data_IF_899748075843
#
_entry.id   IF_899748075843
#
_cell.length_a   1.000
_cell.length_b   1.000
_cell.length_c   1.000
_cell.angle_alpha   90.00
_cell.angle_beta   90.00
_cell.angle_gamma   90.00
#
_symmetry.space_group_name_H-M   'P 1'
#
loop_
_entity.id
_entity.type
_entity.pdbx_description
1 polymer ?
#
# COMPACT_ATOMS: atom_id res chain seq x y z
N UNK A 1 11.90 -4.12 -72.92
CA UNK A 1 11.65 -3.81 -71.59
C UNK A 1 12.77 -4.45 -70.85
N UNK A 2 14.23 -3.58 -70.06
CA UNK A 2 15.14 -4.01 -69.84
C UNK A 2 15.23 -4.52 -68.61
N UNK A 3 15.82 -5.59 -68.85
CA UNK A 3 16.17 -6.26 -67.72
C UNK A 3 17.49 -6.02 -66.57
N UNK A 4 17.27 -5.49 -65.49
CA UNK A 4 17.80 -4.35 -64.61
C UNK A 4 18.48 -5.83 -63.85
N UNK A 5 19.76 -6.31 -64.17
CA UNK A 5 20.13 -7.03 -63.19
C UNK A 5 21.11 -6.70 -61.88
N UNK A 6 19.78 -6.73 -60.62
CA UNK A 6 21.04 -6.35 -60.07
C UNK A 6 21.45 -7.21 -59.19
N UNK A 7 22.85 -6.65 -59.47
CA UNK A 7 24.38 -7.37 -58.55
C UNK A 7 24.28 -7.17 -57.22
N UNK A 8 24.00 -8.05 -56.42
CA UNK A 8 24.11 -7.86 -55.06
C UNK A 8 25.98 -7.87 -54.86
N UNK A 9 26.46 -6.86 -54.62
CA UNK A 9 27.64 -6.56 -54.10
C UNK A 9 27.84 -7.28 -52.73
N UNK A 10 28.17 -8.13 -52.47
CA UNK A 10 28.44 -8.67 -51.07
C UNK A 10 29.55 -7.82 -49.89
N UNK A 11 28.63 -6.99 -49.30
CA UNK A 11 29.52 -6.20 -48.12
C UNK A 11 30.86 -6.98 -47.40
N UNK A 12 30.92 -8.20 -47.57
CA UNK A 12 31.68 -8.91 -47.66
C UNK A 12 33.54 -8.36 -48.07
N UNK A 13 33.35 -7.85 -49.11
CA UNK A 13 34.23 -7.46 -50.10
C UNK A 13 35.08 -6.06 -49.69
N UNK A 14 33.91 -5.08 -49.13
CA UNK A 14 34.05 -3.80 -48.78
C UNK A 14 34.53 -3.68 -47.22
N UNK A 15 35.06 -4.81 -46.67
CA UNK A 15 35.34 -4.72 -45.28
C UNK A 15 36.64 -4.98 -44.39
N UNK A 16 37.56 -4.37 -45.69
CA UNK A 16 39.11 -3.94 -45.80
C UNK A 16 39.37 -2.80 -44.67
N UNK A 17 39.70 -2.50 -43.72
CA UNK A 17 39.99 -1.37 -43.66
C UNK A 17 41.37 -0.72 -43.63
N UNK A 18 41.42 0.34 -43.37
CA UNK A 18 43.07 1.34 -43.95
C UNK A 18 44.07 0.35 -43.96
N UNK A 19 44.07 -0.99 -43.54
CA UNK A 19 45.20 -1.76 -43.80
C UNK A 19 45.56 -2.25 -45.18
N UNK A 20 46.27 -2.19 -46.25
CA UNK A 20 46.31 -2.69 -48.03
C UNK A 20 47.89 -3.82 -47.65
N UNK A 21 47.67 -4.59 -49.07
CA UNK A 21 48.90 -5.42 -48.88
C UNK A 21 50.00 -4.61 -49.26
N UNK A 22 51.37 -5.04 -48.18
CA UNK A 22 52.46 -4.34 -48.67
C UNK A 22 53.49 -5.80 -48.29
N UNK A 23 54.39 -5.74 -49.22
CA UNK A 23 55.30 -6.74 -49.84
C UNK A 23 56.34 -7.22 -48.56
N UNK A 24 56.34 -6.13 -47.61
CA UNK A 24 57.46 -6.46 -46.08
C UNK A 24 56.48 -7.45 -45.16
N UNK A 25 57.21 -8.52 -45.03
CA UNK A 25 56.56 -9.25 -43.52
C UNK A 25 57.07 -8.76 -42.51
N UNK A 26 56.22 -8.46 -41.55
CA UNK A 26 56.56 -8.23 -39.95
C UNK A 26 56.93 -9.21 -39.12
N UNK A 27 57.68 -9.27 -38.52
CA UNK A 27 58.28 -10.58 -37.68
C UNK A 27 57.34 -11.09 -36.70
N UNK A 28 56.33 -10.83 -36.38
CA UNK A 28 54.98 -11.18 -36.43
C UNK A 28 54.13 -12.22 -36.86
N UNK A 29 53.89 -12.29 -38.40
CA UNK A 29 53.48 -12.55 -39.60
C UNK A 29 54.52 -13.55 -39.99
N UNK A 30 55.57 -13.83 -40.01
CA UNK A 30 56.90 -14.47 -40.70
C UNK A 30 56.54 -15.76 -40.51
N UNK A 31 55.64 -16.56 -39.79
CA UNK A 31 55.09 -17.44 -39.65
C UNK A 31 53.86 -17.97 -40.41
N UNK A 32 53.73 -19.11 -40.90
CA UNK A 32 52.38 -19.26 -41.77
C UNK A 32 51.66 -18.79 -40.95
N UNK A 33 49.88 -18.88 -41.69
CA UNK A 33 48.50 -18.55 -41.28
C UNK A 33 48.15 -19.54 -40.41
N UNK A 34 47.98 -19.43 -38.65
CA UNK A 34 47.59 -20.40 -37.64
C UNK A 34 46.53 -20.63 -37.41
N UNK A 35 45.57 -19.41 -38.07
CA UNK A 35 44.44 -19.14 -37.92
C UNK A 35 43.12 -19.66 -39.14
N UNK A 36 42.60 -20.71 -39.31
CA UNK A 36 41.86 -21.16 -40.88
C UNK A 36 40.74 -20.20 -40.09
N UNK A 37 40.29 -19.44 -41.75
CA UNK A 37 39.29 -18.86 -42.25
C UNK A 37 37.84 -18.76 -41.50
N UNK A 38 37.50 -19.93 -40.95
CA UNK A 38 36.14 -20.10 -39.75
C UNK A 38 36.34 -19.16 -39.04
N UNK A 39 37.32 -18.86 -38.65
CA UNK A 39 37.65 -18.40 -36.91
C UNK A 39 37.92 -17.08 -37.08
N UNK A 40 37.86 -16.17 -38.15
CA UNK A 40 37.63 -14.90 -38.78
C UNK A 40 36.54 -14.33 -39.37
N UNK A 41 35.97 -15.09 -40.43
CA UNK A 41 34.95 -15.12 -40.92
C UNK A 41 33.81 -15.57 -40.23
N UNK A 42 32.50 -14.42 -40.17
CA UNK A 42 30.99 -15.01 -39.59
C UNK A 42 30.74 -15.59 -40.80
N UNK A 43 29.51 -16.61 -40.26
CA UNK A 43 29.01 -17.56 -40.42
C UNK A 43 27.58 -17.43 -41.73
N UNK A 44 27.42 -18.02 -42.34
CA UNK A 44 26.34 -17.91 -43.06
C UNK A 44 25.40 -16.99 -43.05
N UNK A 45 25.03 -16.08 -43.47
CA UNK A 45 23.80 -15.57 -42.88
C UNK A 45 22.66 -15.07 -42.97
N UNK A 46 22.29 -16.55 -44.20
CA UNK A 46 20.95 -17.16 -44.04
C UNK A 46 20.64 -18.81 -43.54
N UNK A 47 22.11 -19.54 -43.39
CA UNK A 47 21.95 -20.62 -43.20
C UNK A 47 23.21 -21.15 -42.28
N UNK A 48 23.20 -20.35 -40.85
CA UNK A 48 23.78 -20.21 -40.04
C UNK A 48 23.91 -21.81 -39.01
N UNK A 49 24.48 -22.17 -38.55
CA UNK A 49 24.81 -23.29 -37.45
C UNK A 49 23.75 -23.12 -36.43
N UNK A 50 23.12 -22.12 -36.32
CA UNK A 50 21.74 -22.02 -35.02
C UNK A 50 20.42 -22.43 -35.83
N UNK A 51 20.15 -21.59 -37.06
CA UNK A 51 19.10 -22.42 -37.38
C UNK A 51 18.94 -23.19 -38.24
N UNK A 52 20.21 -24.10 -38.60
CA UNK A 52 20.24 -25.70 -39.48
C UNK A 52 19.86 -26.54 -37.82
N UNK A 53 20.86 -25.97 -37.10
CA UNK A 53 20.63 -26.69 -35.51
C UNK A 53 19.05 -26.72 -35.02
N UNK A 54 18.59 -25.56 -34.92
CA UNK A 54 16.80 -25.59 -34.74
C UNK A 54 16.15 -26.59 -35.69
N UNK A 55 16.17 -26.58 -36.99
CA UNK A 55 15.18 -27.22 -37.83
C UNK A 55 15.19 -28.83 -37.68
N UNK A 56 17.31 -29.13 -37.40
CA UNK A 56 17.24 -31.05 -37.15
C UNK A 56 16.70 -30.88 -36.04
N UNK A 57 16.60 -30.05 -34.77
CA UNK A 57 15.72 -30.57 -33.33
C UNK A 57 14.12 -30.56 -33.85
N UNK A 58 13.36 -29.60 -34.47
CA UNK A 58 12.72 -29.33 -34.75
C UNK A 58 11.43 -30.85 -34.84
N UNK A 59 11.54 -31.55 -35.27
CA UNK A 59 10.87 -32.77 -34.94
C UNK A 59 10.86 -33.61 -34.00
N UNK A 60 11.70 -33.42 -33.09
CA UNK A 60 12.06 -33.73 -31.42
C UNK A 60 11.34 -32.71 -30.67
N UNK A 61 11.01 -31.40 -30.78
CA UNK A 61 10.55 -30.59 -30.29
C UNK A 61 9.04 -30.28 -30.68
N UNK A 62 8.83 -30.98 -31.67
CA UNK A 62 7.20 -31.09 -31.85
C UNK A 62 6.69 -32.07 -31.47
N UNK A 63 7.10 -33.41 -31.33
CA UNK A 63 6.87 -34.79 -30.55
C UNK A 63 6.29 -34.33 -29.36
N UNK A 64 7.42 -33.70 -28.57
CA UNK A 64 7.19 -33.29 -27.14
C UNK A 64 6.18 -32.40 -26.63
N UNK A 65 6.15 -31.64 -27.60
CA UNK A 65 5.17 -30.37 -27.31
C UNK A 65 3.57 -31.11 -27.92
N UNK A 66 3.80 -31.47 -29.23
CA UNK A 66 2.67 -32.47 -29.36
C UNK A 66 2.06 -33.91 -28.27
N UNK A 67 2.52 -34.07 -27.48
CA UNK A 67 2.68 -35.22 -26.50
C UNK A 67 2.45 -34.67 -25.41
N UNK A 68 3.04 -33.52 -24.60
CA UNK A 68 2.20 -32.63 -23.45
C UNK A 68 1.13 -31.74 -24.02
N UNK A 69 0.75 -31.60 -24.58
CA UNK A 69 -0.43 -31.15 -25.44
C UNK A 69 -1.59 -32.01 -25.35
N UNK A 70 -1.37 -33.49 -26.00
CA UNK A 70 -2.25 -34.28 -25.93
C UNK A 70 -2.33 -35.18 -24.31
N UNK A 71 -1.43 -35.31 -24.24
CA UNK A 71 -2.05 -35.71 -22.40
C UNK A 71 -2.29 -34.48 -21.80
N UNK A 72 -2.21 -33.62 -22.00
CA UNK A 72 -2.99 -32.51 -21.30
C UNK A 72 -4.56 -32.19 -21.46
N UNK A 73 -5.27 -32.44 -22.62
CA UNK A 73 -5.92 -32.64 -23.50
C UNK A 73 -7.05 -33.75 -22.80
N UNK A 74 -5.98 -34.88 -23.07
CA UNK A 74 -6.75 -36.29 -22.43
C UNK A 74 -7.31 -36.03 -21.19
N UNK A 75 -6.06 -35.81 -20.22
CA UNK A 75 -6.68 -35.28 -18.62
C UNK A 75 -7.94 -34.51 -18.58
N UNK A 76 -7.88 -33.38 -19.06
CA UNK A 76 -9.22 -32.52 -19.31
C UNK A 76 -10.48 -33.16 -19.49
N UNK A 77 -10.27 -33.90 -20.89
CA UNK A 77 -11.36 -34.19 -21.63
C UNK A 77 -12.24 -35.85 -20.25
N UNK A 78 -10.92 -36.18 -19.65
CA UNK A 78 -11.34 -37.22 -18.89
C UNK A 78 -12.03 -37.00 -17.56
N UNK A 79 -12.13 -35.91 -17.01
CA UNK A 79 -12.71 -34.71 -16.32
C UNK A 79 -13.74 -34.12 -16.65
N UNK A 80 -13.88 -33.45 -17.81
CA UNK A 80 -14.97 -32.74 -18.51
C UNK A 80 -15.97 -33.23 -18.97
N UNK A 81 -15.62 -34.71 -19.12
CA UNK A 81 -16.79 -35.28 -19.97
C UNK A 81 -17.97 -36.14 -18.97
N UNK A 82 -17.56 -36.70 -17.82
CA UNK A 82 -18.61 -37.26 -16.81
C UNK A 82 -19.32 -36.07 -16.13
N UNK A 83 -18.57 -34.84 -15.58
CA UNK A 83 -19.54 -33.91 -15.61
C UNK A 83 -20.12 -33.19 -16.46
N UNK A 84 -20.14 -32.76 -17.88
CA UNK A 84 -21.22 -32.32 -18.82
C UNK A 84 -21.78 -33.81 -18.88
N UNK A 85 -21.87 -35.22 -19.39
CA UNK A 85 -22.94 -36.14 -19.43
C UNK A 85 -23.77 -35.66 -18.32
N UNK A 86 -23.05 -35.31 -16.96
CA UNK A 86 -24.16 -35.57 -15.84
C UNK A 86 -24.65 -34.29 -16.00
N UNK A 87 -24.34 -33.09 -16.42
CA UNK A 87 -25.18 -31.64 -16.49
C UNK A 87 -26.37 -32.23 -17.47
N UNK A 88 -26.13 -32.54 -18.47
CA UNK A 88 -26.57 -33.14 -19.46
C UNK A 88 -28.15 -33.88 -18.70
N UNK A 89 -27.89 -34.79 -18.46
CA UNK A 89 -28.51 -35.73 -17.51
C UNK A 89 -29.53 -35.43 -17.06
N UNK A 90 -29.10 -34.31 -16.16
CA UNK A 90 -30.10 -33.38 -14.84
C UNK A 90 -30.56 -32.16 -15.65
N UNK A 91 -29.94 -31.30 -16.43
CA UNK A 91 -30.67 -29.97 -17.11
C UNK A 91 -30.33 -30.67 -18.74
N UNK A 92 -31.28 -31.29 -19.26
CA UNK A 92 -31.25 -31.50 -21.05
C UNK A 92 -31.11 -29.92 -22.00
N UNK A 93 -31.93 -29.04 -21.04
CA UNK A 93 -31.85 -28.04 -22.04
C UNK A 93 -31.39 -26.64 -21.66
N UNK A 94 -31.14 -25.48 -22.62
CA UNK A 94 -30.65 -24.70 -22.14
C UNK A 94 -30.96 -23.61 -20.62
N UNK A 95 -31.95 -23.78 -20.75
CA UNK A 95 -33.36 -22.99 -19.55
C UNK A 95 -32.59 -23.98 -18.60
N UNK A 96 -33.18 -24.61 -17.84
CA UNK A 96 -32.77 -25.80 -16.89
C UNK A 96 -31.74 -25.28 -16.71
N UNK A 97 -30.15 -25.17 -17.49
CA UNK A 97 -28.43 -25.23 -17.04
C UNK A 97 -28.64 -23.93 -16.87
N UNK A 98 -29.22 -22.78 -17.51
CA UNK A 98 -29.47 -21.63 -16.76
C UNK A 98 -29.91 -20.94 -15.20
N UNK A 99 -31.20 -21.72 -15.03
CA UNK A 99 -31.42 -22.27 -13.82
C UNK A 99 -30.30 -22.48 -12.95
N UNK A 100 -29.91 -23.55 -13.52
CA UNK A 100 -28.91 -24.34 -12.12
C UNK A 100 -27.86 -23.26 -12.01
N UNK A 101 -27.37 -23.03 -12.92
CA UNK A 101 -26.08 -21.70 -12.92
C UNK A 101 -26.57 -20.43 -12.13
N UNK A 102 -27.45 -20.25 -12.57
CA UNK A 102 -28.17 -18.72 -11.71
C UNK A 102 -28.27 -19.70 -10.11
N UNK A 103 -28.72 -20.62 -9.90
CA UNK A 103 -28.47 -21.48 -8.31
C UNK A 103 -27.52 -21.39 -7.56
N UNK A 104 -26.58 -21.91 -8.46
CA UNK A 104 -25.26 -22.00 -8.09
C UNK A 104 -24.77 -20.76 -7.73
N UNK A 105 -24.39 -19.74 -8.55
CA UNK A 105 -24.21 -18.14 -7.97
C UNK A 105 -24.88 -17.67 -6.78
N UNK A 106 -26.12 -18.19 -6.74
CA UNK A 106 -27.11 -18.01 -5.76
C UNK A 106 -26.50 -18.42 -4.38
N UNK A 107 -26.52 -19.16 -5.01
CA UNK A 107 -25.87 -20.48 -3.27
C UNK A 107 -24.45 -20.45 -2.87
N UNK A 108 -23.51 -20.17 -3.41
CA UNK A 108 -22.41 -19.59 -3.59
C UNK A 108 -22.07 -18.36 -3.05
N UNK A 109 -23.17 -17.55 -3.74
CA UNK A 109 -23.24 -15.57 -2.97
C UNK A 109 -23.92 -15.41 -2.02
N UNK A 110 -24.58 -16.67 -1.07
CA UNK A 110 -25.62 -16.48 0.39
C UNK A 110 -24.36 -17.16 0.92
N UNK A 111 -23.61 -18.35 0.57
CA UNK A 111 -22.76 -18.55 1.48
C UNK A 111 -21.50 -18.14 1.79
N UNK A 112 -21.13 -17.22 0.85
CA UNK A 112 -19.87 -16.08 1.10
C UNK A 112 -20.33 -14.91 1.94
N UNK A 113 -21.64 -14.51 1.78
CA UNK A 113 -22.19 -13.31 3.15
C UNK A 113 -22.40 -14.38 4.16
N UNK A 114 -22.79 -15.16 4.66
CA UNK A 114 -23.24 -16.18 5.66
C UNK A 114 -21.37 -15.96 6.43
N UNK A 115 -20.60 -15.99 5.67
CA UNK A 115 -19.18 -16.11 6.29
C UNK A 115 -18.84 -14.72 6.46
N UNK A 116 -19.27 -13.66 5.30
CA UNK A 116 -18.49 -12.77 5.17
C UNK A 116 -19.58 -12.31 6.68
N UNK A 117 -20.15 -12.60 6.72
CA UNK A 117 -21.25 -11.59 7.97
C UNK A 117 -20.53 -12.14 9.61
N UNK A 118 -20.13 -13.21 9.58
CA UNK A 118 -19.54 -13.89 10.44
C UNK A 118 -18.23 -13.23 11.02
N UNK A 119 -17.28 -13.10 9.77
CA UNK A 119 -16.16 -12.17 10.08
C UNK A 119 -16.60 -10.65 10.37
N UNK A 120 -17.15 -10.31 9.86
CA UNK A 120 -17.73 -8.71 9.95
C UNK A 120 -17.73 -8.38 11.17
N UNK A 121 -19.00 -9.69 11.59
CA UNK A 121 -18.75 -9.44 13.39
C UNK A 121 -17.78 -9.14 14.07
N UNK A 122 -17.04 -10.15 14.04
CA UNK A 122 -15.94 -10.40 14.50
C UNK A 122 -14.88 -9.07 14.71
N UNK A 123 -14.59 -8.80 13.40
CA UNK A 123 -14.36 -6.63 13.07
C UNK A 123 -15.14 -5.89 13.53
N UNK A 124 -16.46 -5.92 13.58
CA UNK A 124 -16.99 -4.71 14.22
C UNK A 124 -16.91 -4.55 15.75
N UNK A 125 -16.86 -6.64 15.85
CA UNK A 125 -16.56 -6.33 18.17
C UNK A 125 -15.15 -5.42 18.13
N UNK A 126 -14.39 -5.89 17.39
CA UNK A 126 -12.85 -5.48 17.75
C UNK A 126 -13.07 -3.81 17.24
N UNK A 127 -13.69 -3.28 16.85
CA UNK A 127 -13.75 -1.91 15.96
C UNK A 127 -14.82 -1.27 17.66
N UNK A 128 -15.59 -2.04 17.77
CA UNK A 128 -16.45 -1.20 19.16
C UNK A 128 -15.51 -1.79 20.39
N UNK A 129 -14.42 -2.38 20.61
CA UNK A 129 -13.50 -2.40 21.60
C UNK A 129 -12.31 -1.18 21.16
N UNK A 130 -12.30 -0.88 20.33
CA UNK A 130 -10.98 -0.05 20.15
C UNK A 130 -11.82 1.60 20.06
N UNK A 131 -13.06 1.57 19.74
CA UNK A 131 -13.87 2.77 20.21
C UNK A 131 -13.75 2.73 22.21
N UNK A 132 -14.28 1.57 22.44
CA UNK A 132 -14.08 1.91 23.88
C UNK A 132 -13.22 1.85 24.79
N UNK A 133 -11.71 1.50 24.00
CA UNK A 133 -10.15 2.30 24.39
C UNK A 133 -10.27 3.64 24.39
N UNK A 134 -10.73 4.16 23.10
CA UNK A 134 -10.66 5.42 22.27
C UNK A 134 -11.83 6.43 23.77
N UNK A 135 -12.87 6.45 24.00
CA UNK A 135 -13.67 6.51 25.11
C UNK A 135 -12.75 7.16 25.97
N UNK A 136 -11.89 5.54 26.83
CA UNK A 136 -11.31 5.39 27.91
C UNK A 136 -10.13 6.19 28.10
N UNK A 137 -9.46 6.39 27.07
CA UNK A 137 -8.53 7.70 26.98
C UNK A 137 -8.67 8.86 26.68
N UNK A 138 -10.47 9.22 26.34
CA UNK A 138 -11.07 10.70 26.14
C UNK A 138 -10.82 11.34 27.56
N UNK A 139 -11.92 10.24 28.75
CA UNK A 139 -12.04 10.03 29.93
C UNK A 139 -11.01 11.13 30.92
N UNK A 140 -9.34 10.10 30.36
CA UNK A 140 -8.38 10.93 30.92
C UNK A 140 -7.92 11.79 30.28
N UNK A 141 -8.27 13.20 29.50
CA UNK A 141 -8.09 13.77 28.90
C UNK A 141 -7.08 13.63 27.50
N UNK A 142 -7.15 12.41 27.12
CA UNK A 142 -5.81 12.02 26.47
C UNK A 142 -5.67 13.16 24.79
N UNK A 143 -7.18 13.21 24.33
CA UNK A 143 -7.37 13.88 23.17
C UNK A 143 -7.05 15.36 23.39
N UNK A 144 -7.14 16.16 24.76
CA UNK A 144 -7.50 17.44 24.87
C UNK A 144 -5.63 18.49 24.69
N UNK A 145 -5.88 19.62 23.88
CA UNK A 145 -5.06 20.02 23.50
C UNK A 145 -4.24 20.67 25.50
N UNK A 146 -2.93 21.21 25.10
CA UNK A 146 -2.66 21.55 26.32
C UNK A 146 -3.17 22.78 26.79
N UNK A 147 -3.63 23.97 26.10
CA UNK A 147 -4.56 24.89 26.49
C UNK A 147 -6.27 24.19 26.98
N UNK A 148 -6.67 23.38 26.59
CA UNK A 148 -7.86 22.77 27.29
C UNK A 148 -7.68 21.72 28.81
N UNK A 149 -6.49 21.10 28.62
CA UNK A 149 -6.19 20.64 30.00
C UNK A 149 -5.81 21.83 31.06
N UNK A 150 -5.14 23.09 30.82
CA UNK A 150 -4.55 23.92 31.62
C UNK A 150 -6.39 24.57 31.98
N UNK A 151 -7.17 24.82 30.79
CA UNK A 151 -8.07 25.10 31.25
C UNK A 151 -9.26 24.28 32.00
N UNK A 152 -9.22 23.61 32.25
CA UNK A 152 -10.18 22.27 32.95
C UNK A 152 -9.20 22.33 34.41
N UNK A 153 -7.87 22.36 34.25
CA UNK A 153 -7.20 22.47 35.87
C UNK A 153 -7.83 24.04 36.67
N UNK A 154 -7.63 24.63 35.89
CA UNK A 154 -8.33 25.85 36.26
C UNK A 154 -9.94 26.21 37.11
N UNK A 155 -10.54 26.02 36.79
CA UNK A 155 -12.15 25.59 36.27
C UNK A 155 -12.04 24.80 37.47
N UNK A 156 -11.74 23.85 37.37
CA UNK A 156 -11.15 22.71 39.17
C UNK A 156 -10.67 23.55 40.02
N UNK A 157 -9.74 23.64 40.30
CA UNK A 157 -8.86 24.86 41.13
C UNK A 157 -10.09 25.93 41.87
N UNK A 158 -10.76 27.19 40.44
CA UNK A 158 -11.49 28.15 40.60
C UNK A 158 -12.73 27.57 41.56
N UNK A 159 -13.33 26.00 40.92
CA UNK A 159 -14.30 25.62 41.85
C UNK A 159 -14.62 25.25 43.43
N UNK A 160 -13.22 24.73 43.96
CA UNK A 160 -12.70 24.65 44.94
C UNK A 160 -12.45 25.17 45.59
N UNK A 161 -12.01 26.54 45.34
CA UNK A 161 -11.12 27.78 46.09
C UNK A 161 -12.96 28.18 46.01
N UNK A 162 -13.70 28.46 45.21
CA UNK A 162 -15.02 29.10 45.75
C UNK A 162 -15.61 28.18 47.03
N UNK A 163 -15.60 26.85 46.44
CA UNK A 163 -15.84 26.05 47.78
C UNK A 163 -16.05 26.36 48.96
N UNK A 164 -14.08 26.41 49.58
CA UNK A 164 -13.63 26.55 50.88
C UNK A 164 -13.69 27.43 50.93
N UNK A 165 -14.01 28.88 50.16
CA UNK A 165 -14.25 30.27 50.56
C UNK A 165 -15.42 30.19 51.29
N UNK A 166 -16.84 29.99 50.58
CA UNK A 166 -18.14 29.54 50.85
C UNK A 166 -18.35 28.59 52.34
N UNK A 167 -17.39 27.64 52.55
CA UNK A 167 -17.10 26.94 53.72
C UNK A 167 -17.25 27.96 54.79
N UNK A 168 -15.61 28.68 54.31
CA UNK A 168 -15.11 29.33 55.49
C UNK A 168 -15.91 30.36 55.66
N UNK A 169 -16.99 31.05 55.26
CA UNK A 169 -18.00 32.50 55.30
C UNK A 169 -18.61 31.68 56.50
N UNK A 170 -19.53 30.91 55.90
CA UNK A 170 -20.60 29.73 56.55
C UNK A 170 -19.73 29.51 57.99
N UNK A 171 -18.70 28.70 58.34
CA UNK A 171 -18.54 28.10 59.56
C UNK A 171 -18.02 29.25 60.22
N UNK A 172 -17.79 30.41 59.60
CA UNK A 172 -17.00 31.56 60.64
C UNK A 172 -18.61 31.88 61.65
N UNK A 173 -18.80 32.49 60.26
CA UNK A 173 -20.98 33.39 60.31
C UNK A 173 -21.61 32.55 61.71
N UNK A 174 -21.31 30.80 61.95
CA UNK A 174 -21.96 29.87 62.38
C UNK A 174 -21.24 29.80 63.70
N UNK A 175 -19.91 29.89 63.90
CA UNK A 175 -19.33 29.86 65.05
C UNK A 175 -19.32 30.99 65.79
N UNK A 176 -19.55 32.01 65.05
CA UNK A 176 -19.08 33.87 66.04
C UNK A 176 -20.71 33.77 66.46
N UNK A 177 -21.89 33.31 65.83
CA UNK A 177 -23.12 33.36 66.21
C UNK A 177 -23.28 32.02 67.31
N UNK A 178 -22.56 31.13 67.54
CA UNK A 178 -22.51 29.76 68.61
C UNK A 178 -21.83 30.29 70.12
N UNK A 179 -20.43 31.07 69.55
CA UNK A 179 -19.62 31.43 70.42
C UNK A 179 -18.61 30.16 71.03
N UNK A 180 -18.50 29.28 69.92
CA UNK A 180 -17.89 28.15 70.14
C UNK A 180 -17.38 27.64 68.75
N UNK A 181 -14.99 27.13 69.30
CA UNK A 181 -14.66 26.70 68.23
C UNK A 181 -15.12 25.46 67.64
N UNK A 182 -15.75 24.64 68.24
CA UNK A 182 -16.04 22.97 68.16
C UNK A 182 -16.87 23.21 66.87
N UNK A 183 -17.69 24.35 66.76
CA UNK A 183 -18.53 24.55 65.27
C UNK A 183 -17.50 24.56 63.95
N UNK A 184 -16.43 25.66 64.43
CA UNK A 184 -16.03 25.68 63.17
C UNK A 184 -14.70 24.03 63.06
N UNK A 185 -14.46 23.40 63.76
CA UNK A 185 -13.96 22.37 63.62
C UNK A 185 -14.82 21.43 63.11
N UNK A 186 -15.84 21.34 62.71
CA UNK A 186 -17.03 20.28 62.33
C UNK A 186 -16.68 20.14 61.01
N UNK A 187 -16.28 21.74 60.57
CA UNK A 187 -16.74 21.53 59.00
C UNK A 187 -14.92 21.63 58.32
N UNK A 188 -14.56 21.10 58.69
CA UNK A 188 -12.90 21.01 58.86
C UNK A 188 -12.51 19.45 57.78
N UNK A 189 -13.61 18.47 58.23
CA UNK A 189 -13.83 17.24 57.84
C UNK A 189 -14.72 17.19 56.89
N UNK A 190 -14.06 17.13 55.57
CA UNK A 190 -15.73 17.54 54.55
C UNK A 190 -16.27 15.66 54.81
N UNK A 191 -17.66 15.83 54.40
CA UNK A 191 -18.55 14.43 54.11
C UNK A 191 -17.78 13.90 52.72
N UNK A 192 -17.65 12.27 52.99
CA UNK A 192 -17.31 11.73 51.45
C UNK A 192 -18.48 12.41 50.08
N UNK A 193 -19.31 12.56 50.64
CA UNK A 193 -20.02 13.18 49.39
C UNK A 193 -20.14 14.88 48.63
N UNK A 194 -18.85 15.26 49.44
CA UNK A 194 -19.01 16.93 49.08
C UNK A 194 -17.88 16.97 48.17
N UNK A 195 -16.69 16.15 48.33
CA UNK A 195 -15.18 16.24 47.01
C UNK A 195 -15.15 14.67 46.39
N UNK A 196 -15.22 15.26 45.71
CA UNK A 196 -14.29 14.21 44.30
C UNK A 196 -13.26 13.82 45.19
N UNK A 197 -13.60 12.58 45.40
CA UNK A 197 -12.44 11.50 45.96
C UNK A 197 -10.98 11.63 45.47
N UNK A 198 -10.59 12.71 44.52
CA UNK A 198 -9.16 12.10 43.55
C UNK A 198 -8.92 13.34 43.88
N UNK A 199 -7.22 13.05 43.89
CA UNK A 199 -6.54 14.64 43.81
C UNK A 199 -6.16 14.63 42.50
N UNK A 200 -6.09 15.76 41.90
CA UNK A 200 -5.81 15.90 40.87
C UNK A 200 -4.36 15.66 40.56
N UNK A 201 -4.24 14.61 39.31
CA UNK A 201 -2.76 14.20 39.10
C UNK A 201 -1.97 15.64 38.48
N UNK A 202 -0.71 15.77 39.44
CA UNK A 202 0.29 16.92 38.99
C UNK A 202 0.61 16.91 38.04
N UNK A 203 0.88 15.89 37.01
CA UNK A 203 1.04 15.85 34.99
C UNK A 203 0.22 15.10 34.66
N UNK A 204 -0.46 15.73 33.53
CA UNK A 204 -1.14 15.37 32.15
C UNK A 204 -0.35 14.72 31.23
N UNK A 205 -0.62 13.70 30.75
CA UNK A 205 0.14 13.59 29.12
C UNK A 205 -0.91 13.01 28.09
N UNK A 206 -0.56 13.84 26.95
CA UNK A 206 -1.63 14.16 26.01
C UNK A 206 -1.42 13.61 24.45
N UNK A 207 -2.16 12.96 23.40
CA UNK A 207 -1.72 12.55 22.30
C UNK A 207 -0.65 13.58 21.75
N UNK A 208 -1.05 15.10 21.46
CA UNK A 208 0.06 15.92 20.81
C UNK A 208 1.42 16.26 21.45
N UNK A 209 1.83 15.36 22.49
CA UNK A 209 3.39 15.07 23.39
C UNK A 209 3.64 14.43 22.48
N UNK A 210 3.23 13.41 21.77
CA UNK A 210 3.97 12.45 20.60
C UNK A 210 4.61 12.89 19.26
N UNK A 211 5.83 12.61 19.31
CA UNK A 211 6.79 13.49 17.82
C UNK A 211 6.08 12.45 17.07
N UNK A 212 5.49 13.51 16.14
CA UNK A 212 5.90 12.73 14.37
C UNK A 212 5.87 13.65 13.88
N UNK A 213 6.61 13.11 12.67
CA UNK A 213 7.28 13.72 10.71
C UNK A 213 8.30 13.11 10.85
N UNK A 214 8.71 12.84 9.67
CA UNK A 214 9.26 11.94 8.49
C UNK A 214 10.76 12.65 8.83
N UNK A 215 10.85 13.52 8.83
CA UNK A 215 12.24 14.15 8.98
C UNK A 215 12.36 14.93 10.51
N UNK A 216 11.39 14.39 11.51
CA UNK A 216 11.71 14.75 12.51
C UNK A 216 12.39 14.27 13.92
N UNK A 217 13.58 14.70 14.24
CA UNK A 217 14.69 14.90 14.84
C UNK A 217 14.11 13.85 16.41
N UNK A 218 12.88 14.19 16.63
CA UNK A 218 12.70 13.81 18.10
C UNK A 218 12.02 12.22 17.70
N UNK A 219 11.69 11.54 16.79
CA UNK A 219 11.35 10.50 16.20
C UNK A 219 12.42 9.78 15.62
N UNK A 220 13.40 9.88 15.93
CA UNK A 220 14.60 9.05 14.82
C UNK A 220 15.53 8.90 16.23
N UNK A 221 15.80 7.54 16.42
CA UNK A 221 16.31 7.14 17.55
C UNK A 221 17.89 6.38 16.93
N UNK A 222 17.85 5.80 16.02
CA UNK A 222 18.88 4.73 14.96
C UNK A 222 18.47 5.19 13.62
N UNK A 223 18.95 5.06 12.69
CA UNK A 223 18.81 5.45 11.18
C UNK A 223 18.23 3.78 11.00
N UNK A 224 17.00 3.60 10.62
CA UNK A 224 16.46 2.12 9.57
C UNK A 224 17.45 1.78 8.52
N UNK A 225 17.08 0.29 8.51
CA UNK A 225 18.15 0.30 7.13
C UNK A 225 17.18 0.33 5.71
N UNK A 226 18.29 0.22 4.67
CA UNK A 226 16.90 0.77 3.50
C UNK A 226 16.21 -0.89 2.80
N UNK A 227 16.60 -1.31 2.99
CA UNK A 227 15.51 -2.50 3.16
C UNK A 227 14.52 -2.74 3.46
N UNK A 228 14.71 -2.17 4.83
CA UNK A 228 13.24 -2.64 5.95
C UNK A 228 12.47 -1.43 5.87
N UNK A 229 12.93 -0.53 5.12
CA UNK A 229 11.91 0.87 4.69
C UNK A 229 10.28 0.42 3.58
N UNK A 230 9.73 0.71 3.82
CA UNK A 230 8.44 0.57 2.84
C UNK A 230 8.44 1.43 1.48
N UNK A 231 8.21 0.62 0.72
CA UNK A 231 8.30 1.32 -0.81
C UNK A 231 7.12 2.44 -1.08
N UNK A 232 7.15 3.53 -1.84
CA UNK A 232 6.33 4.47 -2.24
C UNK A 232 5.87 3.54 -3.12
N UNK A 233 4.52 3.68 -3.58
CA UNK A 233 3.53 3.29 -4.55
C UNK A 233 4.02 4.14 -6.33
N UNK A 234 4.30 3.40 -6.72
CA UNK A 234 4.97 3.62 -8.35
C UNK A 234 4.06 3.61 -9.65
N UNK A 235 3.29 4.76 -10.31
CA UNK A 235 2.75 4.88 -11.47
C UNK A 235 3.59 5.71 -12.79
N UNK A 236 3.53 5.34 -13.74
CA UNK A 236 4.15 5.92 -14.96
C UNK A 236 3.83 5.35 -16.33
N UNK A 237 3.08 6.06 -16.78
CA UNK A 237 2.39 5.90 -18.01
C UNK A 237 2.05 7.51 -18.88
N UNK A 238 2.15 7.10 -20.02
CA UNK A 238 1.87 8.52 -21.06
C UNK A 238 0.63 9.52 -21.06
N UNK A 239 -0.33 8.74 -19.99
CA UNK A 239 -1.39 9.30 -19.40
C UNK A 239 -1.46 10.21 -18.21
N UNK A 240 -0.92 9.40 -16.84
CA UNK A 240 -0.57 9.88 -15.92
C UNK A 240 0.58 9.10 -15.05
N UNK A 241 0.71 9.99 -14.21
CA UNK A 241 2.04 9.51 -12.81
C UNK A 241 1.50 9.70 -11.70
N UNK A 242 2.47 9.22 -10.75
CA UNK A 242 2.16 9.81 -9.30
C UNK A 242 3.58 10.08 -9.16
N UNK A 243 4.44 10.76 -9.76
CA UNK A 243 6.26 11.28 -9.52
C UNK A 243 6.23 12.68 -9.94
N UNK A 244 4.95 13.62 -10.28
CA UNK A 244 5.14 14.75 -10.58
C UNK A 244 4.55 15.55 -9.15
N UNK A 245 4.06 15.10 -8.36
CA UNK A 245 4.01 15.86 -6.85
C UNK A 245 3.88 14.76 -5.77
N UNK A 246 3.27 15.40 -4.79
CA UNK A 246 3.44 14.24 -3.79
C UNK A 246 2.25 14.62 -2.51
N UNK A 247 1.37 13.62 -1.63
CA UNK A 247 0.40 13.90 -1.12
C UNK A 247 0.73 13.90 0.54
N UNK A 248 2.41 13.88 1.04
CA UNK A 248 2.44 13.94 2.24
C UNK A 248 2.16 13.04 2.99
N UNK A 249 1.91 12.09 4.24
CA UNK A 249 1.34 11.46 4.60
C UNK A 249 0.15 11.40 5.21
N UNK A 250 -0.24 10.20 6.15
CA UNK A 250 -1.40 9.95 6.31
C UNK A 250 -1.86 11.60 7.75
N UNK A 251 -0.75 11.82 8.21
CA UNK A 251 -1.44 13.08 9.19
C UNK A 251 -0.92 14.55 8.77
N UNK A 252 0.39 14.41 8.16
CA UNK A 252 1.17 15.71 7.44
C UNK A 252 1.19 15.53 5.80
N UNK A 253 -0.78 15.62 5.15
CA UNK A 253 -0.63 15.76 4.08
C UNK A 253 -0.45 17.44 3.63
N UNK A 254 -0.10 17.23 1.98
CA UNK A 254 0.76 18.21 1.39
C UNK A 254 -0.41 18.54 -0.12
N UNK A 255 -0.35 19.16 -0.95
CA UNK A 255 -0.77 19.41 -1.72
C UNK A 255 0.22 19.02 -3.34
N UNK A 256 -0.76 18.35 -3.57
CA UNK A 256 0.44 17.32 -5.07
C UNK A 256 0.16 18.67 -6.03
N UNK A 257 -0.14 19.40 -6.34
CA UNK A 257 -0.21 20.46 -6.73
C UNK A 257 1.23 22.05 -6.70
N UNK A 258 1.68 22.26 -7.45
CA UNK A 258 2.14 23.75 -7.56
C UNK A 258 1.41 24.61 -6.93
N UNK A 259 1.95 25.90 -6.48
CA UNK A 259 0.89 27.25 -6.54
C UNK A 259 0.47 27.46 -7.49
N UNK A 260 1.11 27.52 -8.53
CA UNK A 260 0.55 28.27 -9.88
C UNK A 260 -0.61 27.31 -10.60
N UNK A 261 -0.40 26.03 -10.42
CA UNK A 261 -1.78 25.14 -10.98
C UNK A 261 -3.28 24.81 -9.95
N UNK A 262 -1.96 25.56 -8.35
CA UNK A 262 -3.68 25.50 -7.83
C UNK A 262 -4.88 25.91 -7.66
N UNK A 263 -4.96 27.11 -8.26
CA UNK A 263 -6.13 28.29 -8.97
C UNK A 263 -7.08 27.52 -9.47
N UNK A 264 -6.32 26.78 -10.89
CA UNK A 264 -6.72 25.84 -11.84
C UNK A 264 -6.69 24.73 -11.98
N UNK A 265 -7.16 24.07 -10.21
CA UNK A 265 -7.25 22.40 -10.10
C UNK A 265 -7.86 21.76 -11.18
N UNK A 266 -9.34 22.54 -11.12
CA UNK A 266 -10.65 21.48 -11.88
C UNK A 266 -9.91 21.57 -13.19
N UNK A 267 -9.18 22.22 -14.09
CA UNK A 267 -8.36 21.77 -15.48
C UNK A 267 -7.82 20.13 -15.02
N UNK A 268 -7.48 19.77 -13.91
CA UNK A 268 -6.48 18.76 -14.37
C UNK A 268 -7.19 17.45 -13.47
N UNK A 269 -8.71 17.48 -13.45
CA UNK A 269 -9.32 16.59 -12.95
C UNK A 269 -10.60 15.92 -13.92
N UNK A 270 -10.85 14.45 -14.02
CA UNK A 270 -11.91 14.64 -15.08
C UNK A 270 -13.37 14.50 -14.40
N UNK A 271 -13.56 14.84 -13.19
CA UNK A 271 -14.80 14.92 -12.30
C UNK A 271 -14.42 15.63 -11.19
N UNK A 272 -15.03 17.01 -10.97
CA UNK A 272 -15.08 17.77 -10.16
C UNK A 272 -16.30 17.82 -9.07
N UNK A 273 -16.05 17.85 -8.04
CA UNK A 273 -17.26 17.84 -6.88
C UNK A 273 -17.24 18.97 -6.13
N UNK A 274 -17.63 20.28 -5.94
CA UNK A 274 -17.23 21.70 -5.53
C UNK A 274 -17.76 21.28 -4.49
N UNK A 275 -17.26 22.28 -3.17
CA UNK A 275 -17.15 22.39 -1.45
C UNK A 275 -18.58 23.10 -1.60
N UNK A 276 -19.57 22.32 -0.60
CA UNK A 276 -20.77 23.53 -0.10
C UNK A 276 -19.98 24.99 0.64
N UNK A 277 -20.20 25.97 0.39
CA UNK A 277 -20.42 27.13 1.19
C UNK A 277 -21.56 28.13 1.63
#
# INVERSE_FOLDING_TARGET
MIHFMQIRQSLRRLSGGAAKPHWGEPPKHRWQPFLPDRHYYGEHATYNGFVLLLRGLRPRIERICSATFKTATDIVSVLYRPIARSILKHNPDIRYQLVALTAFFCTTRAITLHYGKLYQGIVDLRNLLQLGVADDLNEHGFWNSAKEDKDERIKYFEKEQNRLNKLWENSFKRALFTQKFEDLCKDVIPTADEVNTGVLPPVSWRFNMIPYGKDNEDAVVFDTAAHDMPLRSMALNFTYNNLSGDWGDYIDRQDNKSALLRPSRQMFTDIYIPGTK
#
